data_IF_837028445938
#
_entry.id   IF_837028445938
#
_cell.length_a   1.000
_cell.length_b   1.000
_cell.length_c   1.000
_cell.angle_alpha   90.00
_cell.angle_beta   90.00
_cell.angle_gamma   90.00
#
_symmetry.space_group_name_H-M   'P 1'
#
loop_
_entity.id
_entity.type
_entity.pdbx_description
1 polymer ?
#
# COMPACT_ATOMS: atom_id res chain seq x y z
N UNK A 1 -11.24 1.61 -11.06
CA UNK A 1 -11.36 1.08 -10.04
C UNK A 1 -10.23 -0.34 -10.60
N UNK A 2 -10.45 -0.92 -11.79
CA UNK A 2 -9.74 -1.76 -12.77
C UNK A 2 -8.21 -1.16 -12.26
N UNK A 3 -7.94 -0.11 -13.09
CA UNK A 3 -6.74 0.20 -12.80
C UNK A 3 -6.03 0.22 -10.96
N UNK A 4 -6.73 0.79 -10.82
CA UNK A 4 -6.31 0.60 -8.83
C UNK A 4 -5.45 -1.17 -8.24
N UNK A 5 -6.45 -1.91 -9.13
CA UNK A 5 -6.71 -3.26 -8.67
C UNK A 5 -4.95 -3.62 -9.00
N UNK A 6 -4.85 -3.49 -10.89
CA UNK A 6 -3.83 -3.47 -11.77
C UNK A 6 -2.39 -2.97 -11.11
N UNK A 7 -2.61 -1.66 -9.80
CA UNK A 7 -1.61 -1.37 -9.79
C UNK A 7 -1.39 -1.76 -8.01
N UNK A 8 -2.29 -2.24 -7.22
CA UNK A 8 -2.44 -3.27 -5.92
C UNK A 8 -1.81 -4.56 -6.31
N UNK A 9 -2.35 -5.16 -8.00
CA UNK A 9 -1.26 -6.53 -8.07
C UNK A 9 -0.17 -6.43 -8.31
N UNK A 10 0.81 -5.74 -9.08
CA UNK A 10 1.73 -4.83 -9.26
C UNK A 10 2.27 -5.04 -8.35
N UNK A 11 2.12 -4.11 -7.48
CA UNK A 11 2.73 -3.83 -5.67
C UNK A 11 2.69 -5.35 -5.29
N UNK A 12 1.74 -6.05 -5.57
CA UNK A 12 2.29 -7.07 -4.65
C UNK A 12 3.32 -8.22 -5.28
N UNK A 13 3.50 -7.92 -6.56
CA UNK A 13 4.45 -8.98 -7.22
C UNK A 13 5.95 -8.35 -6.97
N UNK A 14 5.26 -6.83 -7.17
CA UNK A 14 6.75 -6.15 -6.31
C UNK A 14 7.22 -6.81 -4.90
N UNK A 15 6.63 -6.81 -4.31
CA UNK A 15 6.90 -6.82 -2.63
C UNK A 15 7.80 -8.45 -3.24
N UNK A 16 6.90 -9.74 -3.90
CA UNK A 16 7.65 -11.01 -3.60
C UNK A 16 8.81 -10.36 -4.20
N UNK A 17 9.12 -10.22 -5.57
CA UNK A 17 10.57 -10.09 -6.34
C UNK A 17 11.65 -9.48 -5.22
N UNK A 18 11.12 -8.37 -4.45
CA UNK A 18 12.00 -7.91 -3.28
C UNK A 18 12.69 -8.43 -2.63
N UNK A 19 11.24 -9.85 -2.09
CA UNK A 19 11.46 -10.57 -1.18
C UNK A 19 12.72 -11.31 -1.37
N UNK A 20 12.66 -12.03 -3.30
CA UNK A 20 13.72 -12.87 -3.61
C UNK A 20 15.22 -12.34 -3.84
N UNK A 21 15.31 -11.23 -3.73
CA UNK A 21 16.42 -10.19 -4.59
C UNK A 21 17.53 -10.10 -2.75
N UNK A 22 16.19 -9.34 -1.67
CA UNK A 22 16.71 -8.87 -0.89
C UNK A 22 17.17 -10.49 0.06
N UNK A 23 16.81 -11.33 -0.59
CA UNK A 23 17.66 -12.86 0.31
C UNK A 23 18.83 -13.40 -0.93
N UNK A 24 18.73 -12.68 -2.13
CA UNK A 24 19.89 -13.55 -2.73
C UNK A 24 20.95 -12.49 -3.04
N UNK A 25 20.81 -11.48 -3.32
CA UNK A 25 21.59 -10.58 -4.00
C UNK A 25 22.51 -9.28 -2.96
N UNK A 26 21.91 -9.02 -2.08
CA UNK A 26 22.71 -8.50 -1.31
C UNK A 26 23.72 -6.54 -1.15
N UNK A 27 23.60 -6.57 -2.49
CA UNK A 27 23.87 -5.26 -3.38
C UNK A 27 22.78 -4.26 -3.10
N UNK A 28 23.44 -2.74 -2.26
CA UNK A 28 23.16 -1.54 -2.48
C UNK A 28 22.87 -1.27 -3.60
N UNK A 29 23.07 -1.46 -5.24
CA UNK A 29 22.63 -1.13 -6.28
C UNK A 29 21.24 -1.37 -6.32
N UNK A 30 21.33 -2.64 -6.15
CA UNK A 30 19.60 -3.69 -6.36
C UNK A 30 18.57 -2.66 -6.11
N UNK A 31 18.83 -2.26 -4.72
CA UNK A 31 18.09 -1.57 -3.59
C UNK A 31 17.53 -0.50 -4.17
N UNK A 32 18.31 0.33 -4.76
CA UNK A 32 17.94 1.64 -5.52
C UNK A 32 16.85 1.53 -6.57
N UNK A 33 17.10 0.40 -7.24
CA UNK A 33 16.51 -0.03 -8.51
C UNK A 33 15.28 -0.40 -7.66
N UNK A 34 14.88 -1.13 -6.78
CA UNK A 34 13.34 -1.66 -6.24
C UNK A 34 12.89 -0.10 -5.89
N UNK A 35 13.31 0.59 -5.11
CA UNK A 35 13.14 1.72 -4.12
C UNK A 35 12.16 2.72 -5.82
N UNK A 36 13.51 2.99 -6.91
CA UNK A 36 12.58 4.00 -7.79
C UNK A 36 11.47 3.14 -8.35
N UNK A 37 11.24 2.03 -8.45
CA UNK A 37 9.94 0.98 -9.30
C UNK A 37 9.27 1.43 -8.25
N UNK A 38 8.84 0.69 -7.24
CA UNK A 38 8.30 1.03 -5.95
C UNK A 38 7.48 2.28 -6.03
N UNK A 39 8.62 3.20 -5.89
CA UNK A 39 7.87 4.84 -5.79
C UNK A 39 7.15 5.29 -6.93
N UNK A 40 7.18 4.85 -8.25
CA UNK A 40 6.33 5.32 -9.21
C UNK A 40 5.22 4.09 -9.33
N UNK A 41 4.94 3.00 -8.71
CA UNK A 41 3.97 2.36 -9.16
C UNK A 41 3.04 2.93 -7.73
N UNK A 42 3.88 3.37 -6.39
CA UNK A 42 2.67 3.90 -5.35
C UNK A 42 2.25 5.32 -5.48
N UNK A 43 2.80 6.14 -6.71
CA UNK A 43 2.25 7.16 -7.04
C UNK A 43 1.02 7.28 -7.85
N UNK A 44 1.37 6.74 -8.66
CA UNK A 44 -0.21 5.69 -9.22
C UNK A 44 -1.46 5.65 -8.52
N UNK A 45 -1.04 4.47 -7.59
CA UNK A 45 -1.98 4.01 -6.21
C UNK A 45 -2.60 5.12 -5.98
N UNK A 46 -1.33 5.86 -4.98
CA UNK A 46 -2.05 7.13 -4.36
C UNK A 46 -2.83 8.26 -5.64
N UNK A 47 -2.52 8.20 -6.64
CA UNK A 47 -3.53 9.00 -7.52
C UNK A 47 -4.67 8.79 -7.47
N UNK A 48 -4.65 7.61 -8.22
CA UNK A 48 -6.19 6.81 -8.48
C UNK A 48 -7.09 6.44 -7.17
N UNK A 49 -6.37 6.38 -5.59
CA UNK A 49 -7.15 5.86 -4.82
C UNK A 49 -7.71 7.79 -4.39
N UNK A 50 -6.72 8.77 -4.17
CA UNK A 50 -8.12 10.38 -4.24
C UNK A 50 -8.96 10.64 -4.84
N UNK A 51 -8.79 10.20 -5.95
CA UNK A 51 -9.89 9.92 -7.15
C UNK A 51 -10.94 9.32 -6.74
N UNK A 52 -10.77 7.89 -6.68
CA UNK A 52 -12.09 7.36 -6.22
C UNK A 52 -12.83 7.65 -4.61
N UNK A 53 -11.58 8.27 -3.50
CA UNK A 53 -12.20 8.48 -2.49
C UNK A 53 -13.05 9.93 -2.56
N UNK A 54 -12.81 10.64 -3.52
CA UNK A 54 -13.22 11.83 -3.73
C UNK A 54 -14.94 11.65 -4.07
N UNK A 55 -14.78 10.86 -5.04
CA UNK A 55 -15.76 10.53 -5.93
C UNK A 55 -17.38 9.71 -5.06
N UNK A 56 -16.94 9.24 -3.47
CA UNK A 56 -17.65 8.33 -2.63
C UNK A 56 -18.50 9.53 -1.75
N UNK A 57 -17.94 11.10 -1.53
CA UNK A 57 -18.70 11.97 -0.91
C UNK A 57 -19.17 12.94 -1.95
N UNK A 58 -20.75 13.25 -1.79
CA UNK A 58 -21.12 14.26 -2.20
C UNK A 58 -20.35 15.61 -2.02
N UNK A 59 -20.65 16.62 -3.16
CA UNK A 59 -19.90 17.70 -3.50
C UNK A 59 -20.14 18.79 -2.28
N UNK A 60 -20.46 18.96 -1.38
CA UNK A 60 -20.65 19.89 0.13
C UNK A 60 -19.60 19.18 1.21
N UNK A 61 -19.68 18.07 1.19
CA UNK A 61 -18.77 17.77 2.23
C UNK A 61 -17.48 16.92 1.67
N UNK A 62 -17.56 16.83 0.46
CA UNK A 62 -16.44 16.05 0.05
C UNK A 62 -14.38 16.46 0.31
N UNK A 63 -14.57 17.82 0.10
CA UNK A 63 -13.24 17.98 1.12
C UNK A 63 -13.12 17.65 2.42
N UNK A 64 -14.16 17.54 3.44
CA UNK A 64 -13.79 17.77 4.84
C UNK A 64 -13.67 15.76 5.05
N UNK A 65 -14.56 15.02 4.32
CA UNK A 65 -14.39 14.22 4.52
C UNK A 65 -13.43 13.24 4.03
N UNK A 66 -12.76 13.72 2.52
CA UNK A 66 -11.58 12.95 2.32
C UNK A 66 -10.77 13.73 3.19
N UNK A 67 -10.33 14.61 3.44
CA UNK A 67 -9.51 15.22 4.29
C UNK A 67 -9.26 14.45 5.80
N UNK A 68 -10.57 13.74 6.36
CA UNK A 68 -11.02 12.93 7.67
C UNK A 68 -10.44 11.75 7.46
N UNK A 69 -10.99 10.94 6.32
CA UNK A 69 -10.60 9.30 6.09
C UNK A 69 -9.21 9.44 5.57
N UNK A 70 -8.51 10.11 5.06
CA UNK A 70 -7.61 10.52 4.50
C UNK A 70 -5.97 10.28 5.55
N UNK A 71 -6.46 11.53 6.54
CA UNK A 71 -5.51 11.92 7.65
C UNK A 71 -5.80 10.39 8.37
N UNK A 72 -6.86 10.10 9.08
CA UNK A 72 -7.00 9.02 9.93
C UNK A 72 -6.18 7.33 9.05
N UNK A 73 -6.56 7.36 8.10
CA UNK A 73 -6.07 6.45 7.88
C UNK A 73 -4.34 6.28 7.35
N UNK A 74 -3.99 7.98 7.76
CA UNK A 74 -2.70 7.94 7.41
C UNK A 74 -2.17 8.22 8.74
N UNK A 75 -2.67 8.34 9.75
CA UNK A 75 -2.24 8.26 11.20
C UNK A 75 -1.97 6.67 11.86
N UNK A 76 -2.80 5.66 10.75
CA UNK A 76 -2.60 4.33 11.78
C UNK A 76 -1.92 3.94 10.65
N UNK A 77 -1.73 3.85 9.19
CA UNK A 77 -1.07 3.20 8.73
C UNK A 77 0.47 3.91 8.33
N UNK A 78 0.79 5.30 8.48
CA UNK A 78 2.06 5.51 8.73
C UNK A 78 2.92 6.05 9.88
N UNK A 79 2.16 6.24 11.03
CA UNK A 79 2.20 6.75 12.23
C UNK A 79 2.40 5.50 12.89
N UNK A 80 1.52 3.87 12.83
CA UNK A 80 1.98 3.01 13.84
C UNK A 80 3.17 2.38 12.82
N UNK A 81 3.49 2.01 11.71
CA UNK A 81 3.95 1.10 10.92
C UNK A 81 5.63 1.06 11.62
N UNK A 82 5.84 2.23 11.82
CA UNK A 82 7.81 2.41 12.00
C UNK A 82 7.67 1.69 13.10
N UNK A 83 7.22 2.13 14.46
CA UNK A 83 6.92 1.80 15.92
C UNK A 83 6.84 0.14 15.67
N UNK A 84 6.10 -0.79 14.61
CA UNK A 84 5.69 -1.44 14.96
C UNK A 84 6.79 -2.62 13.98
N UNK A 85 7.36 -1.78 13.01
CA UNK A 85 8.41 -2.87 12.24
C UNK A 85 9.83 -2.68 13.11
N UNK A 86 10.13 -1.61 13.67
CA UNK A 86 11.40 -1.78 14.30
C UNK A 86 11.04 -2.84 15.54
N UNK A 87 9.92 -2.84 16.29
CA UNK A 87 9.74 -3.71 17.21
C UNK A 87 9.96 -4.77 17.30
N UNK A 88 9.59 -5.44 16.00
CA UNK A 88 9.27 -7.06 15.11
C UNK A 88 11.20 -7.28 14.44
N UNK A 89 11.42 -5.88 13.79
CA UNK A 89 13.08 -6.19 13.73
C UNK A 89 14.15 -6.32 15.05
N UNK A 90 14.39 -5.74 16.32
CA UNK A 90 14.35 -5.88 17.71
C UNK A 90 14.29 -7.58 17.96
N UNK A 91 13.25 -7.90 17.65
CA UNK A 91 12.38 -9.49 18.59
C UNK A 91 13.11 -10.61 17.52
N UNK A 92 13.08 -10.19 16.06
CA UNK A 92 13.14 -11.40 15.43
C UNK A 92 14.11 -11.80 14.39
N UNK A 93 15.00 -10.39 14.48
CA UNK A 93 16.34 -9.97 13.70
C UNK A 93 16.13 -10.66 12.09
N UNK A 94 14.58 -10.59 11.63
CA UNK A 94 14.25 -11.23 10.20
C UNK A 94 13.34 -10.05 10.12
N UNK A 95 13.76 -9.55 8.60
CA UNK A 95 12.60 -8.84 7.19
C UNK A 95 11.71 -9.85 7.16
N UNK A 96 11.57 -11.02 6.84
CA UNK A 96 10.62 -11.94 6.48
C UNK A 96 9.67 -11.68 7.10
N UNK A 97 9.52 -11.30 8.48
CA UNK A 97 8.00 -11.20 8.95
C UNK A 97 7.44 -9.40 8.31
N UNK A 98 8.12 -8.34 8.23
CA UNK A 98 7.91 -7.40 7.91
C UNK A 98 7.11 -7.33 6.31
N UNK A 99 8.33 -8.49 5.59
CA UNK A 99 7.52 -8.34 4.06
C UNK A 99 5.99 -9.38 4.50
N UNK A 100 5.95 -10.39 5.27
CA UNK A 100 4.74 -10.79 4.98
C UNK A 100 3.53 -10.29 5.52
N UNK A 101 3.91 -9.28 6.36
CA UNK A 101 2.52 -8.36 6.95
C UNK A 101 2.27 -7.37 5.24
N UNK A 102 3.04 -6.66 4.79
CA UNK A 102 2.62 -6.02 3.76
C UNK A 102 1.64 -6.40 2.27
N UNK A 103 2.49 -8.04 2.77
CA UNK A 103 1.68 -8.85 2.01
C UNK A 103 -0.01 -9.02 2.19
N UNK A 104 0.14 -9.20 3.86
CA UNK A 104 -0.79 -9.20 3.90
C UNK A 104 -1.98 -8.34 3.69
N UNK A 105 -1.36 -7.07 3.93
CA UNK A 105 -1.88 -5.63 3.96
C UNK A 105 -2.74 -5.38 2.46
N UNK A 106 -1.62 -5.53 1.28
CA UNK A 106 -1.82 -5.64 0.04
C UNK A 106 -3.53 -6.86 -0.22
N UNK A 107 -3.48 -7.78 -0.05
CA UNK A 107 -4.15 -8.45 -0.15
C UNK A 107 -5.53 -8.16 0.30
N UNK A 108 -5.53 -7.46 1.70
CA UNK A 108 -6.90 -6.62 2.66
C UNK A 108 -7.20 -5.90 1.61
N UNK A 109 -6.54 -4.89 0.85
CA UNK A 109 -6.38 -3.71 -0.07
C UNK A 109 -7.03 -4.23 -1.46
N UNK A 110 -6.83 -5.63 -1.85
CA UNK A 110 -7.58 -5.85 -2.97
C UNK A 110 -8.90 -6.26 -2.87
N UNK A 111 -9.25 -7.30 -1.94
CA UNK A 111 -10.22 -7.57 -1.43
C UNK A 111 -11.45 -6.37 -0.83
N UNK A 112 -10.65 -5.37 -0.46
CA UNK A 112 -11.79 -4.41 -0.24
C UNK A 112 -12.14 -3.48 -1.58
N UNK A 113 -11.04 -3.24 -2.32
CA UNK A 113 -11.25 -2.79 -3.91
C UNK A 113 -12.38 -3.77 -4.66
N UNK A 114 -12.38 -4.64 -4.22
CA UNK A 114 -13.53 -5.53 -4.83
C UNK A 114 -14.66 -5.46 -4.54
N UNK A 115 -15.10 -5.22 -3.30
CA UNK A 115 -16.29 -4.54 -2.81
C UNK A 115 -16.65 -3.67 -2.94
N UNK A 116 -15.90 -2.25 -3.06
CA UNK A 116 -16.34 -1.16 -3.45
C UNK A 116 -16.83 -1.44 -4.70
N UNK A 117 -16.07 -1.76 -5.48
CA UNK A 117 -17.03 -1.84 -6.81
C UNK A 117 -18.38 -2.37 -7.06
N UNK A 118 -19.12 -3.23 -6.01
CA UNK A 118 -20.07 -3.76 -5.73
C UNK A 118 -20.96 -3.10 -5.28
N UNK A 119 -20.42 -1.62 -4.53
CA UNK A 119 -21.11 -0.55 -3.68
C UNK A 119 -21.08 0.60 -5.28
N UNK A 120 -20.77 0.71 -5.42
CA UNK A 120 -20.52 1.68 -6.54
C UNK A 120 -21.79 1.53 -8.05
N UNK A 121 -21.63 -0.22 -8.17
CA UNK A 121 -22.62 -0.01 -9.31
C UNK A 121 -23.87 0.07 -8.79
N UNK A 122 -25.02 0.21 -7.90
CA UNK A 122 -25.80 0.68 -7.52
C UNK A 122 -25.95 2.33 -7.25
#
# INVERSE_FOLDING_TARGET
>A
ITILRISLLTLSIIFICIYSDIVTLKTIESLYIWVVIISFVLAGVNGLFFAILADLFPTTIRYSGVAICYNFAYILGAGITPLWSSSILEITHSYHQIILVCMIVAIISLVNTANIQRIIKY
#
